data_IF_209010500236
#
_entry.id   IF_209010500236
#
_cell.length_a   1.000
_cell.length_b   1.000
_cell.length_c   1.000
_cell.angle_alpha   90.00
_cell.angle_beta   90.00
_cell.angle_gamma   90.00
#
_symmetry.space_group_name_H-M   'P 1'
#
loop_
_entity.id
_entity.type
_entity.pdbx_description
1 polymer ?
#
# COMPACT_ATOMS: atom_id res chain seq x y z
N UNK A 1 -70.93 -21.58 51.27
CA UNK A 1 -69.15 -21.35 51.66
C UNK A 1 -68.45 -21.74 50.57
N UNK A 2 -67.33 -21.44 50.54
CA UNK A 2 -65.90 -21.37 49.93
C UNK A 2 -65.81 -20.76 48.46
N UNK A 3 -65.29 -19.78 48.29
CA UNK A 3 -64.93 -19.22 47.38
C UNK A 3 -63.45 -19.82 47.47
N UNK A 4 -62.65 -20.29 45.90
CA UNK A 4 -61.61 -20.71 45.92
C UNK A 4 -60.74 -19.88 45.59
N UNK A 5 -59.68 -19.73 46.08
CA UNK A 5 -58.48 -19.05 45.48
C UNK A 5 -57.84 -18.89 44.37
N UNK A 6 -58.10 -17.98 43.46
CA UNK A 6 -57.02 -17.83 42.32
C UNK A 6 -56.27 -16.68 42.84
N UNK A 7 -54.86 -17.21 43.28
CA UNK A 7 -53.70 -16.07 43.08
C UNK A 7 -53.24 -15.87 42.37
N UNK A 8 -53.04 -14.56 41.75
CA UNK A 8 -52.11 -13.76 40.66
C UNK A 8 -50.92 -14.13 40.98
N UNK A 9 -50.76 -14.77 39.14
CA UNK A 9 -49.27 -15.14 38.76
C UNK A 9 -49.54 -14.34 37.56
N UNK A 10 -49.00 -12.82 37.65
CA UNK A 10 -48.66 -12.24 36.25
C UNK A 10 -47.93 -10.67 36.57
N UNK A 11 -47.14 -10.72 36.93
CA UNK A 11 -46.22 -9.80 36.88
C UNK A 11 -44.31 -9.68 37.14
N UNK A 12 -44.04 -11.05 36.59
CA UNK A 12 -43.11 -11.09 36.48
C UNK A 12 -41.71 -10.91 35.16
N UNK A 13 -42.83 -10.20 34.06
CA UNK A 13 -43.02 -9.83 32.88
C UNK A 13 -42.02 -9.03 32.19
N UNK A 14 -41.72 -7.91 32.70
CA UNK A 14 -41.44 -6.38 33.09
C UNK A 14 -39.83 -5.97 32.90
N UNK A 15 -39.17 -6.63 33.40
CA UNK A 15 -37.47 -6.55 33.68
C UNK A 15 -36.69 -6.66 33.17
N UNK A 16 -37.44 -7.20 31.89
CA UNK A 16 -36.70 -8.05 30.42
C UNK A 16 -36.55 -6.78 29.66
N UNK A 17 -37.60 -5.71 29.36
CA UNK A 17 -38.25 -5.29 28.84
C UNK A 17 -37.18 -3.42 28.63
N UNK A 18 -36.58 -3.17 29.92
CA UNK A 18 -35.97 -2.32 30.31
C UNK A 18 -35.06 -1.76 29.68
N UNK A 19 -33.95 -2.82 29.59
CA UNK A 19 -32.34 -2.81 28.29
C UNK A 19 -32.65 -2.72 27.14
N UNK A 20 -33.26 -3.64 26.20
CA UNK A 20 -33.91 -3.36 24.62
C UNK A 20 -34.65 -2.16 24.73
N UNK A 21 -35.52 -1.43 25.49
CA UNK A 21 -35.97 -0.19 24.84
C UNK A 21 -34.86 1.13 25.38
N UNK A 22 -34.01 0.83 25.91
CA UNK A 22 -33.17 1.46 26.99
C UNK A 22 -32.37 1.74 25.54
N UNK A 23 -31.38 0.56 25.08
CA UNK A 23 -30.81 0.33 23.87
C UNK A 23 -31.38 1.32 22.38
N UNK A 24 -32.72 0.74 22.04
CA UNK A 24 -33.64 1.06 20.89
C UNK A 24 -33.65 2.72 21.22
N UNK A 25 -33.67 3.51 22.02
CA UNK A 25 -33.66 4.58 22.46
C UNK A 25 -32.48 5.31 21.98
N UNK A 26 -31.47 4.78 22.78
CA UNK A 26 -29.97 5.35 22.83
C UNK A 26 -29.08 5.00 21.52
N UNK A 27 -29.53 4.14 20.68
CA UNK A 27 -29.41 4.00 18.87
C UNK A 27 -30.27 5.09 18.61
N UNK A 28 -31.36 5.60 18.50
CA UNK A 28 -31.68 6.71 17.97
C UNK A 28 -31.46 8.11 18.20
N UNK A 29 -30.82 8.05 19.72
CA UNK A 29 -30.94 9.26 20.41
C UNK A 29 -29.33 9.24 21.02
N UNK A 30 -27.99 9.48 20.02
CA UNK A 30 -26.99 9.00 20.29
C UNK A 30 -26.34 10.46 21.37
N UNK A 31 -26.53 11.57 20.98
CA UNK A 31 -25.88 12.95 21.73
C UNK A 31 -26.39 12.87 23.05
N UNK A 32 -27.37 12.01 24.16
CA UNK A 32 -27.96 11.73 24.79
C UNK A 32 -27.59 10.58 25.51
N UNK A 33 -27.16 9.44 23.81
CA UNK A 33 -26.27 8.18 24.76
C UNK A 33 -25.14 8.82 24.88
N UNK A 34 -24.17 9.62 24.44
CA UNK A 34 -22.83 10.26 24.55
C UNK A 34 -22.70 11.06 26.13
N UNK A 35 -23.95 11.89 26.29
CA UNK A 35 -24.24 12.49 27.28
C UNK A 35 -24.10 11.39 28.90
N UNK A 36 -25.15 10.56 28.54
CA UNK A 36 -25.40 9.14 29.42
C UNK A 36 -23.91 8.63 29.62
N UNK A 37 -22.99 8.31 28.72
CA UNK A 37 -21.76 7.31 28.76
C UNK A 37 -20.75 8.68 29.77
N UNK A 38 -20.66 9.82 29.27
CA UNK A 38 -20.19 10.90 30.53
C UNK A 38 -20.23 10.53 31.77
N UNK A 39 -21.71 11.34 31.87
CA UNK A 39 -21.83 10.61 33.33
C UNK A 39 -21.98 9.30 34.24
N UNK A 40 -22.11 8.24 33.03
CA UNK A 40 -21.48 7.03 34.23
C UNK A 40 -20.34 6.95 33.90
N UNK A 41 -19.75 7.40 33.47
CA UNK A 41 -17.81 7.23 33.42
C UNK A 41 -17.62 8.21 34.74
N UNK A 42 -17.70 9.77 35.05
CA UNK A 42 -17.66 10.26 35.88
C UNK A 42 -18.40 9.79 36.93
N UNK A 43 -19.44 9.21 37.21
CA UNK A 43 -20.01 7.95 38.55
C UNK A 43 -19.03 7.59 38.59
N UNK A 44 -18.79 6.44 38.17
CA UNK A 44 -17.37 5.37 38.06
C UNK A 44 -16.53 5.70 38.71
N UNK A 45 -15.35 6.61 38.14
CA UNK A 45 -14.25 7.23 38.58
C UNK A 45 -14.42 8.38 40.19
N UNK A 46 -15.30 8.84 40.48
CA UNK A 46 -15.73 9.03 41.81
C UNK A 46 -16.03 8.17 42.26
N UNK A 47 -16.37 6.72 42.08
CA UNK A 47 -16.86 5.72 43.14
C UNK A 47 -15.60 5.09 43.36
N UNK A 48 -14.90 5.01 42.33
CA UNK A 48 -13.41 4.10 42.32
C UNK A 48 -12.49 4.89 43.15
N UNK A 49 -12.31 6.56 43.19
CA UNK A 49 -11.15 7.39 43.82
C UNK A 49 -11.82 6.86 45.24
N UNK A 50 -12.99 7.21 45.90
CA UNK A 50 -13.71 7.06 46.93
C UNK A 50 -13.33 5.53 47.17
N UNK A 51 -12.69 4.72 46.94
CA UNK A 51 -12.46 3.12 47.26
C UNK A 51 -14.17 2.47 47.50
N UNK A 52 -15.18 3.16 47.07
CA UNK A 52 -16.88 2.55 47.21
C UNK A 52 -17.19 1.33 46.21
N UNK A 53 -16.36 0.45 46.37
CA UNK A 53 -16.39 -0.95 45.80
C UNK A 53 -18.02 -1.18 45.08
N UNK A 54 -19.47 -1.19 46.30
CA UNK A 54 -20.23 -1.41 45.62
C UNK A 54 -21.27 -0.68 44.73
N UNK A 55 -20.49 0.79 44.54
CA UNK A 55 -21.00 2.13 43.88
C UNK A 55 -20.15 1.80 42.69
N UNK A 56 -18.90 1.45 42.81
CA UNK A 56 -18.34 1.23 41.41
C UNK A 56 -19.37 0.05 40.45
N UNK A 57 -19.80 -1.07 41.75
CA UNK A 57 -20.18 -2.19 40.91
C UNK A 57 -21.67 -1.85 40.35
N UNK A 58 -22.78 -0.81 40.86
CA UNK A 58 -23.87 -0.55 40.65
C UNK A 58 -23.44 0.31 39.23
N UNK A 59 -22.49 1.01 39.32
CA UNK A 59 -22.49 2.00 37.55
C UNK A 59 -22.31 1.43 36.45
N UNK A 60 -21.50 0.08 37.03
CA UNK A 60 -21.18 -1.01 36.08
C UNK A 60 -22.12 -1.88 35.01
N UNK A 61 -22.89 -2.35 36.18
CA UNK A 61 -24.07 -3.03 36.27
C UNK A 61 -25.39 -2.43 35.88
N UNK A 62 -25.31 -1.18 35.81
CA UNK A 62 -26.40 -0.38 35.33
C UNK A 62 -27.12 -0.82 34.05
N UNK A 63 -28.19 -0.84 33.62
CA UNK A 63 -28.68 -1.28 32.47
C UNK A 63 -28.93 0.09 31.26
N UNK A 64 -28.95 1.32 31.91
CA UNK A 64 -29.05 2.67 31.33
C UNK A 64 -27.82 2.59 30.69
N UNK A 65 -26.78 2.92 31.44
CA UNK A 65 -25.48 3.09 31.33
C UNK A 65 -24.95 1.80 30.07
N UNK A 66 -24.87 0.52 30.59
CA UNK A 66 -24.86 -0.40 29.46
C UNK A 66 -25.14 -0.01 27.91
N UNK A 67 -26.72 0.12 28.11
CA UNK A 67 -27.39 0.53 26.82
C UNK A 67 -26.81 2.31 25.66
N UNK A 68 -26.31 3.02 26.76
CA UNK A 68 -25.63 3.95 26.01
C UNK A 68 -24.36 3.61 25.89
N UNK A 69 -23.66 3.16 26.82
CA UNK A 69 -22.19 2.25 25.55
C UNK A 69 -22.24 2.12 24.73
N UNK A 70 -23.35 1.05 25.06
CA UNK A 70 -23.48 0.21 23.91
C UNK A 70 -23.70 0.77 22.36
N UNK A 71 -24.95 1.73 22.47
CA UNK A 71 -25.43 2.14 21.39
C UNK A 71 -24.06 3.32 20.81
N UNK A 72 -23.47 4.00 21.75
CA UNK A 72 -22.27 4.95 21.14
C UNK A 72 -20.85 3.76 20.35
N UNK A 73 -20.62 3.28 21.32
CA UNK A 73 -19.73 2.14 21.08
C UNK A 73 -19.92 1.37 19.43
N UNK A 74 -21.16 0.86 19.20
CA UNK A 74 -21.63 0.65 17.82
C UNK A 74 -21.81 1.60 16.90
N UNK A 75 -22.11 2.30 17.36
CA UNK A 75 -21.94 3.68 16.21
C UNK A 75 -20.50 4.14 15.76
N UNK A 76 -19.81 4.18 16.82
CA UNK A 76 -18.46 4.67 16.34
C UNK A 76 -17.62 3.90 15.87
N UNK A 77 -18.10 2.31 16.00
CA UNK A 77 -17.03 1.06 14.91
C UNK A 77 -17.91 1.60 13.36
N UNK A 78 -19.67 1.61 13.32
CA UNK A 78 -19.80 2.32 12.11
C UNK A 78 -19.23 3.00 11.75
N UNK A 79 -18.70 3.98 12.12
CA UNK A 79 -17.90 5.25 11.39
C UNK A 79 -16.85 5.15 11.07
N UNK A 80 -16.16 4.40 11.85
CA UNK A 80 -14.93 3.72 11.94
C UNK A 80 -14.97 2.71 10.57
N UNK A 81 -15.28 1.62 10.67
CA UNK A 81 -15.68 1.06 9.19
C UNK A 81 -16.22 1.92 7.73
N UNK A 82 -16.69 2.65 8.10
CA UNK A 82 -16.88 3.58 6.45
C UNK A 82 -15.91 4.37 5.93
N UNK A 83 -15.34 4.64 7.32
CA UNK A 83 -13.66 5.36 6.74
C UNK A 83 -12.49 4.96 6.61
N UNK A 84 -12.49 3.11 6.77
CA UNK A 84 -11.89 2.83 6.37
C UNK A 84 -12.49 2.19 5.09
N UNK A 85 -13.44 1.71 4.65
CA UNK A 85 -13.89 1.80 3.36
C UNK A 85 -13.22 2.45 2.57
N UNK A 86 -13.80 4.01 2.85
CA UNK A 86 -13.84 5.10 1.62
C UNK A 86 -12.44 5.12 1.37
N UNK A 87 -11.13 5.11 2.79
CA UNK A 87 -10.27 5.06 2.59
C UNK A 87 -9.58 4.15 1.49
N UNK A 88 -9.83 3.02 1.80
CA UNK A 88 -9.08 1.28 1.04
C UNK A 88 -9.70 1.97 -0.65
N UNK A 89 -11.39 2.68 -0.55
CA UNK A 89 -11.40 2.65 -2.18
C UNK A 89 -10.51 4.00 -2.93
N UNK A 90 -10.19 4.98 -1.82
CA UNK A 90 -9.40 6.52 -2.80
C UNK A 90 -8.25 5.44 -2.88
N UNK A 91 -7.13 4.79 -1.30
CA UNK A 91 -6.09 3.77 -1.76
C UNK A 91 -5.89 3.06 -3.65
N UNK A 92 -7.28 2.20 -3.34
CA UNK A 92 -7.33 2.05 -4.90
C UNK A 92 -7.41 2.22 -6.08
N UNK A 93 -8.17 3.85 -6.28
CA UNK A 93 -8.11 4.59 -7.24
C UNK A 93 -7.17 5.12 -7.28
N UNK A 94 -6.56 5.39 -6.41
CA UNK A 94 -4.57 6.05 -6.81
C UNK A 94 -3.93 4.92 -6.92
N UNK A 95 -3.84 3.83 -6.74
CA UNK A 95 -2.94 2.61 -7.14
C UNK A 95 -3.24 2.44 -8.79
N UNK A 96 -4.65 2.13 -8.91
CA UNK A 96 -4.93 2.20 -10.34
C UNK A 96 -4.50 3.70 -11.23
N UNK A 97 -4.46 4.83 -10.59
CA UNK A 97 -4.28 5.77 -11.07
C UNK A 97 -2.80 5.58 -11.80
N UNK A 98 -2.21 5.30 -10.40
CA UNK A 98 -0.55 5.35 -10.64
C UNK A 98 -0.11 4.44 -11.62
N UNK A 99 -0.43 3.35 -11.46
CA UNK A 99 -0.26 2.13 -12.60
C UNK A 99 -0.73 2.46 -14.00
N UNK A 100 -1.56 2.83 -14.13
CA UNK A 100 -2.15 3.23 -15.45
C UNK A 100 -0.85 4.59 -16.32
N UNK A 101 -0.81 5.09 -15.23
CA UNK A 101 0.56 6.61 -15.32
C UNK A 101 1.61 6.09 -15.74
N UNK A 102 2.09 4.84 -15.19
CA UNK A 102 3.49 4.12 -15.19
C UNK A 102 3.29 3.39 -16.71
N UNK A 103 2.16 2.99 -16.81
CA UNK A 103 1.91 2.29 -18.03
C UNK A 103 2.13 3.37 -19.32
N UNK A 104 1.61 4.60 -19.22
CA UNK A 104 1.72 5.63 -20.23
C UNK A 104 2.83 5.91 -20.15
N UNK A 105 3.60 6.36 -19.40
CA UNK A 105 5.15 6.73 -19.18
C UNK A 105 5.70 5.74 -19.93
N UNK A 106 5.66 4.31 -19.18
CA UNK A 106 7.15 3.36 -19.77
C UNK A 106 6.73 3.58 -21.40
N UNK A 107 5.36 3.36 -21.77
CA UNK A 107 5.22 3.25 -23.46
C UNK A 107 6.44 4.63 -24.43
N UNK A 108 5.69 5.66 -23.55
CA UNK A 108 6.40 6.76 -24.40
C UNK A 108 7.63 6.77 -24.33
N UNK A 109 8.44 6.57 -23.27
CA UNK A 109 9.57 6.44 -22.78
C UNK A 109 9.96 5.03 -23.62
N UNK A 110 9.68 4.34 -24.01
CA UNK A 110 10.33 2.82 -24.80
C UNK A 110 10.17 3.79 -26.23
N UNK A 111 9.57 4.33 -26.63
CA UNK A 111 9.76 5.14 -28.09
C UNK A 111 10.61 5.79 -28.11
N UNK A 112 10.59 6.79 -27.26
CA UNK A 112 11.37 8.18 -27.54
C UNK A 112 12.79 7.63 -27.33
N UNK A 113 12.94 6.92 -26.49
CA UNK A 113 14.47 6.61 -25.94
C UNK A 113 15.02 5.78 -27.45
N UNK A 114 14.33 4.71 -28.14
CA UNK A 114 14.55 3.40 -29.44
C UNK A 114 15.18 3.71 -30.40
N UNK A 115 15.39 5.05 -30.53
CA UNK A 115 16.57 5.56 -31.41
C UNK A 115 17.70 6.05 -31.02
N UNK A 116 18.36 6.31 -29.75
CA UNK A 116 19.63 6.59 -29.00
C UNK A 116 20.24 5.55 -29.36
N UNK A 117 21.38 5.94 -28.94
CA UNK A 117 22.71 4.72 -29.14
C UNK A 117 22.64 4.05 -28.37
N UNK A 118 23.73 3.39 -28.10
CA UNK A 118 23.87 1.94 -27.29
C UNK A 118 24.82 3.06 -25.74
N UNK A 119 25.75 4.13 -26.04
CA UNK A 119 26.37 4.73 -25.48
C UNK A 119 25.69 5.68 -24.63
N UNK A 120 24.07 5.83 -25.47
CA UNK A 120 23.31 7.00 -24.41
C UNK A 120 23.04 6.55 -23.79
N UNK A 121 22.62 5.23 -24.24
CA UNK A 121 21.06 4.46 -23.17
C UNK A 121 22.51 3.73 -21.95
N UNK A 122 23.41 3.61 -21.75
CA UNK A 122 24.50 3.08 -21.24
C UNK A 122 24.54 3.91 -20.10
N UNK A 123 24.79 5.29 -20.56
CA UNK A 123 24.70 6.39 -19.65
C UNK A 123 23.70 6.69 -18.96
N UNK A 124 21.99 6.51 -19.28
CA UNK A 124 20.92 6.46 -19.12
C UNK A 124 20.70 5.74 -17.87
N UNK A 125 20.87 4.25 -18.27
CA UNK A 125 20.95 2.96 -17.51
C UNK A 125 21.85 3.30 -16.00
N UNK A 126 22.85 3.94 -16.20
CA UNK A 126 23.90 4.45 -14.92
C UNK A 126 22.95 4.96 -13.67
N UNK A 127 22.55 6.55 -14.61
CA UNK A 127 21.62 7.36 -13.75
C UNK A 127 20.52 6.61 -13.03
N UNK A 128 20.05 5.50 -13.94
CA UNK A 128 18.71 4.83 -13.46
C UNK A 128 19.55 3.74 -12.07
N UNK A 129 20.52 3.61 -11.53
CA UNK A 129 20.90 2.82 -10.43
C UNK A 129 20.22 3.15 -9.19
N UNK A 130 20.17 4.46 -8.75
CA UNK A 130 19.70 4.62 -7.43
C UNK A 130 18.12 6.21 -7.78
N UNK A 131 18.02 6.04 -8.83
CA UNK A 131 16.38 6.88 -9.07
C UNK A 131 15.40 6.05 -8.42
N UNK A 132 14.37 6.53 -7.67
CA UNK A 132 13.52 6.34 -7.09
C UNK A 132 12.32 7.14 -7.90
N UNK A 133 12.58 8.11 -8.14
CA UNK A 133 11.02 8.84 -8.96
C UNK A 133 10.82 8.13 -10.30
N UNK A 134 12.10 8.46 -10.95
CA UNK A 134 11.70 7.85 -12.44
C UNK A 134 11.07 6.17 -12.82
N UNK A 135 10.54 5.26 -12.13
CA UNK A 135 10.36 3.88 -12.50
C UNK A 135 10.11 3.76 -13.63
N UNK A 136 9.38 4.39 -14.18
CA UNK A 136 8.82 3.72 -15.91
C UNK A 136 10.03 4.09 -17.02
N UNK A 137 10.81 5.34 -16.92
CA UNK A 137 11.73 5.43 -17.65
C UNK A 137 12.83 4.25 -17.07
N UNK A 138 13.18 4.30 -16.29
CA UNK A 138 14.32 3.69 -15.88
C UNK A 138 14.25 1.92 -16.18
N UNK A 139 12.73 1.30 -16.41
CA UNK A 139 12.50 0.51 -16.56
C UNK A 139 12.69 -0.04 -18.18
N UNK A 140 12.44 1.08 -18.54
CA UNK A 140 12.63 1.08 -20.40
C UNK A 140 13.79 1.43 -21.00
N UNK A 141 14.54 2.29 -20.28
CA UNK A 141 16.40 2.86 -20.28
C UNK A 141 16.59 0.92 -20.05
N UNK A 142 16.43 -0.46 -19.27
CA UNK A 142 16.84 -0.84 -18.84
C UNK A 142 16.95 -2.12 -20.23
N UNK A 143 15.23 -2.06 -20.66
CA UNK A 143 15.26 -3.04 -21.30
C UNK A 143 15.69 -2.64 -22.87
N UNK A 144 15.99 -0.94 -23.17
CA UNK A 144 16.35 -0.68 -24.05
C UNK A 144 17.91 -0.84 -24.29
N UNK A 145 18.80 -0.79 -22.77
CA UNK A 145 20.40 -0.80 -22.84
C UNK A 145 20.87 -2.69 -23.24
N UNK A 146 19.91 -3.86 -22.77
CA UNK A 146 20.52 -4.98 -22.90
C UNK A 146 20.16 -4.87 -25.00
N UNK A 147 18.96 -4.25 -25.00
CA UNK A 147 18.41 -4.59 -26.74
C UNK A 147 19.62 -3.93 -27.61
N UNK A 148 20.05 -2.94 -26.98
CA UNK A 148 20.75 -2.16 -28.12
C UNK A 148 22.20 -2.82 -27.95
N UNK A 149 22.83 -2.87 -26.94
CA UNK A 149 23.91 -3.83 -26.75
C UNK A 149 24.05 -4.79 -27.50
N UNK A 150 23.09 -5.67 -27.52
CA UNK A 150 23.47 -6.60 -28.43
C UNK A 150 23.28 -6.04 -29.92
N UNK A 151 22.29 -5.23 -30.18
CA UNK A 151 22.25 -4.67 -32.07
C UNK A 151 23.73 -3.95 -31.97
N UNK A 152 24.63 -3.10 -30.97
CA UNK A 152 25.88 -3.01 -31.34
C UNK A 152 26.94 -3.45 -31.28
N UNK A 153 26.62 -4.88 -30.45
CA UNK A 153 27.14 -5.95 -30.64
C UNK A 153 27.56 -7.20 -32.13
N UNK A 154 26.44 -7.31 -32.50
CA UNK A 154 26.19 -7.35 -33.66
C UNK A 154 26.77 -6.45 -35.02
N UNK A 155 26.87 -5.23 -34.92
CA UNK A 155 26.93 -4.29 -35.69
C UNK A 155 28.74 -4.24 -35.80
N UNK A 156 29.27 -4.56 -34.33
CA UNK A 156 30.59 -4.42 -34.33
C UNK A 156 30.84 -6.33 -34.77
N UNK A 157 30.97 -7.02 -34.95
CA UNK A 157 31.15 -8.62 -35.43
C UNK A 157 30.64 -8.27 -37.33
N UNK A 158 29.60 -7.65 -37.78
CA UNK A 158 29.40 -7.77 -39.06
C UNK A 158 30.25 -6.52 -39.34
N UNK A 159 30.30 -5.46 -39.11
CA UNK A 159 31.67 -4.88 -39.99
C UNK A 159 33.01 -5.19 -39.36
N UNK A 160 33.81 -5.64 -38.43
CA UNK A 160 34.88 -6.37 -37.99
C UNK A 160 34.80 -7.79 -38.47
N UNK A 161 35.13 -8.48 -39.69
CA UNK A 161 35.29 -9.98 -39.87
C UNK A 161 36.91 -10.03 -40.18
N UNK A 162 36.98 -11.88 -40.10
CA UNK A 162 38.31 -11.83 -40.43
C UNK A 162 39.56 -11.36 -39.19
N UNK A 163 38.91 -11.53 -38.27
CA UNK A 163 40.34 -11.41 -37.11
C UNK A 163 40.34 -9.12 -36.89
N UNK A 164 39.79 -8.70 -38.19
CA UNK A 164 39.83 -7.12 -37.81
C UNK A 164 39.56 -6.77 -36.19
N UNK A 165 38.20 -7.41 -35.83
CA UNK A 165 37.48 -7.64 -34.34
C UNK A 165 38.39 -7.20 -33.09
N UNK A 166 39.66 -8.23 -33.10
CA UNK A 166 40.56 -7.97 -32.36
C UNK A 166 41.68 -7.16 -32.37
N UNK A 167 41.96 -6.43 -33.27
CA UNK A 167 42.73 -5.17 -33.59
C UNK A 167 41.56 -4.05 -33.38
N UNK A 168 40.56 -3.86 -33.21
CA UNK A 168 39.68 -2.98 -33.24
C UNK A 168 39.20 -2.79 -31.60
N UNK A 169 39.19 -3.94 -30.94
CA UNK A 169 39.04 -4.38 -29.29
C UNK A 169 40.67 -3.50 -28.73
N UNK A 170 42.15 -3.93 -29.45
CA UNK A 170 43.12 -3.27 -28.61
C UNK A 170 43.17 -2.30 -29.25
N UNK A 171 43.16 -1.11 -30.60
CA UNK A 171 42.95 -0.01 -30.33
C UNK A 171 41.79 0.22 -29.14
N UNK A 172 39.95 0.59 -29.48
CA UNK A 172 39.57 0.98 -28.62
C UNK A 172 39.51 0.59 -27.44
N UNK A 173 40.73 0.08 -26.42
CA UNK A 173 40.92 0.08 -25.30
C UNK A 173 42.63 0.40 -24.74
N UNK A 174 42.97 1.23 -25.97
CA UNK A 174 44.23 1.75 -25.24
C UNK A 174 44.27 2.66 -24.72
N UNK A 175 44.31 2.84 -23.17
CA UNK A 175 44.24 3.51 -22.30
C UNK A 175 44.72 5.22 -23.07
N UNK A 176 44.04 6.01 -22.65
CA UNK A 176 44.51 7.49 -22.75
C UNK A 176 43.66 8.65 -22.42
N UNK A 177 43.56 9.87 -23.10
CA UNK A 177 42.16 11.02 -22.99
C UNK A 177 41.16 10.83 -23.88
N UNK A 178 41.35 9.92 -24.60
CA UNK A 178 40.18 9.69 -25.31
C UNK A 178 39.48 8.09 -25.19
N UNK A 179 39.67 7.77 -23.83
CA UNK A 179 39.71 6.21 -23.95
C UNK A 179 38.29 5.96 -23.36
N UNK A 180 37.42 5.34 -23.99
CA UNK A 180 35.70 5.13 -23.34
C UNK A 180 35.59 3.84 -23.14
N UNK A 181 35.64 3.31 -21.52
CA UNK A 181 35.20 2.36 -21.20
C UNK A 181 33.55 1.67 -21.77
N UNK A 182 33.03 1.79 -22.13
CA UNK A 182 31.98 1.36 -22.38
C UNK A 182 32.34 0.87 -24.29
N UNK A 183 32.99 1.51 -24.69
CA UNK A 183 33.42 1.10 -26.11
C UNK A 183 34.38 -0.23 -26.17
N UNK A 184 35.28 -0.09 -24.87
CA UNK A 184 35.68 -1.31 -25.28
C UNK A 184 35.48 -2.82 -24.12
N UNK A 185 34.25 -2.22 -23.64
CA UNK A 185 33.71 -3.45 -22.98
C UNK A 185 32.58 -4.08 -23.74
N UNK A 186 32.44 -2.99 -24.87
CA UNK A 186 31.35 -4.09 -25.87
C UNK A 186 32.15 -4.27 -27.13
N UNK A 187 33.60 -3.90 -27.52
CA UNK A 187 34.55 -4.91 -28.65
C UNK A 187 34.75 -5.91 -27.86
N UNK A 188 35.26 -5.69 -26.22
CA UNK A 188 35.72 -7.13 -25.71
C UNK A 188 34.58 -8.02 -25.74
N UNK A 189 33.27 -7.75 -25.44
CA UNK A 189 32.26 -8.97 -25.77
C UNK A 189 31.71 -9.50 -27.01
N UNK A 190 31.89 -8.76 -27.71
CA UNK A 190 31.79 -8.74 -29.49
C UNK A 190 32.65 -9.98 -29.50
N UNK A 191 34.25 -9.30 -29.43
CA UNK A 191 35.40 -10.83 -29.47
C UNK A 191 35.04 -11.82 -29.09
N UNK A 192 34.81 -11.79 -27.93
CA UNK A 192 34.67 -12.95 -26.86
C UNK A 192 33.29 -14.13 -27.95
N UNK A 193 32.17 -13.28 -28.05
CA UNK A 193 31.38 -14.24 -28.65
C UNK A 193 31.47 -14.12 -30.35
N UNK A 194 32.46 -14.06 -30.68
CA UNK A 194 32.34 -14.00 -32.00
C UNK A 194 33.93 -15.42 -32.18
N UNK A 195 34.71 -15.36 -31.16
CA UNK A 195 35.65 -16.25 -30.90
C UNK A 195 34.92 -17.76 -30.48
N UNK A 196 33.98 -17.60 -29.58
CA UNK A 196 32.87 -18.78 -28.65
C UNK A 196 32.34 -19.61 -30.14
N UNK A 197 32.09 -18.40 -31.58
CA UNK A 197 31.05 -19.49 -32.48
C UNK A 197 32.29 -19.89 -33.39
N UNK A 198 33.34 -19.96 -33.39
CA UNK A 198 34.38 -20.65 -34.40
C UNK A 198 34.68 -22.07 -33.66
N UNK A 199 35.15 -21.86 -32.16
CA UNK A 199 34.88 -23.66 -31.36
C UNK A 199 33.84 -24.69 -32.11
#
# INVERSE_FOLDING_TARGET
MHINKITILLSLLLMSGCLERNLEYYEANLDEARVKVEQCETSAIKAFTTQDKERVEAVLTDTECLSAVEAVKAHDQKIAELEREKAQKEHEAQKKAAEKKYHEDYAKYSVSLSDLSYIEIDKLNKECRFSVRDKAKCQAVKELNEKKKNEEINVLKDKYVGGKLEEYRKSSCKGGIEFNHVICNIAKEAENQQQNKKK
#
